data_IF_734683464595
#
_entry.id   IF_734683464595
#
_cell.length_a   1.000
_cell.length_b   1.000
_cell.length_c   1.000
_cell.angle_alpha   90.00
_cell.angle_beta   90.00
_cell.angle_gamma   90.00
#
_symmetry.space_group_name_H-M   'P 1'
#
loop_
_entity.id
_entity.type
_entity.pdbx_description
1 polymer ?
#
# COMPACT_ATOMS: atom_id res chain seq x y z
N UNK A 1 -0.44 -4.72 -30.20
CA UNK A 1 -1.51 -4.83 -29.19
C UNK A 1 -2.33 -4.06 -29.31
N UNK A 2 -3.91 -4.41 -29.43
CA UNK A 2 -5.20 -3.26 -29.07
C UNK A 2 -5.02 -2.86 -27.87
N UNK A 3 -5.28 -1.93 -27.36
CA UNK A 3 -5.35 -1.34 -26.00
C UNK A 3 -7.00 -0.95 -26.19
N UNK A 4 -7.29 -1.96 -24.29
CA UNK A 4 -8.60 -1.94 -23.98
C UNK A 4 -9.47 -0.15 -24.22
N UNK A 5 -10.17 0.65 -23.75
CA UNK A 5 -10.58 1.71 -24.12
C UNK A 5 -10.52 1.63 -22.15
N UNK A 6 -9.89 2.04 -21.66
CA UNK A 6 -10.28 2.88 -19.64
C UNK A 6 -11.31 2.85 -19.16
N UNK A 7 -11.28 1.54 -18.35
CA UNK A 7 -12.59 1.71 -17.87
C UNK A 7 -13.05 3.02 -16.50
N UNK A 8 -14.04 3.41 -17.32
CA UNK A 8 -14.88 4.23 -16.23
C UNK A 8 -15.10 3.76 -14.68
N UNK A 9 -14.05 3.73 -13.94
CA UNK A 9 -14.00 3.56 -12.49
C UNK A 9 -15.23 4.02 -11.83
N UNK A 10 -16.35 3.07 -11.37
CA UNK A 10 -17.66 4.15 -10.81
C UNK A 10 -17.03 4.67 -9.00
N UNK A 11 -17.16 6.10 -9.08
CA UNK A 11 -16.61 6.91 -8.02
C UNK A 11 -17.55 6.20 -6.89
N UNK A 12 -17.33 6.64 -5.52
CA UNK A 12 -18.03 6.22 -4.50
C UNK A 12 -18.58 7.94 -4.30
N UNK A 13 -19.72 7.58 -4.06
CA UNK A 13 -20.62 8.74 -3.56
C UNK A 13 -19.68 9.48 -2.49
N UNK A 14 -19.91 10.80 -2.35
CA UNK A 14 -19.83 11.68 -1.06
C UNK A 14 -20.23 10.84 -0.07
N UNK A 15 -21.35 10.81 0.13
CA UNK A 15 -22.38 10.28 1.19
C UNK A 15 -22.31 8.52 1.21
N UNK A 16 -21.86 7.87 0.57
CA UNK A 16 -21.52 6.77 0.97
C UNK A 16 -20.20 6.30 1.46
N UNK A 17 -19.14 7.61 1.39
CA UNK A 17 -17.65 7.88 2.16
C UNK A 17 -18.24 8.38 3.50
N UNK A 18 -18.85 9.40 3.38
CA UNK A 18 -19.31 10.21 4.83
C UNK A 18 -19.98 8.98 5.86
N UNK A 19 -21.13 8.18 5.14
CA UNK A 19 -21.42 7.32 5.95
C UNK A 19 -20.32 6.45 6.65
N UNK A 20 -19.29 5.57 6.08
CA UNK A 20 -18.34 4.98 5.60
C UNK A 20 -17.87 5.28 7.42
N UNK A 21 -16.88 6.62 7.52
CA UNK A 21 -16.46 7.33 8.49
C UNK A 21 -17.31 7.91 9.96
N UNK A 22 -18.38 8.06 9.54
CA UNK A 22 -19.01 7.94 10.66
C UNK A 22 -19.30 6.45 11.54
N UNK A 23 -19.48 5.50 10.81
CA UNK A 23 -19.98 4.22 11.40
C UNK A 23 -18.34 4.09 12.01
N UNK A 24 -17.32 3.76 11.30
CA UNK A 24 -16.22 3.63 11.58
C UNK A 24 -15.23 4.36 13.45
N UNK A 25 -16.24 5.54 13.14
CA UNK A 25 -15.68 6.54 14.10
C UNK A 25 -17.09 6.23 15.28
N UNK A 26 -18.16 5.78 15.02
CA UNK A 26 -18.97 5.18 16.50
C UNK A 26 -18.63 3.90 17.38
N UNK A 27 -18.20 3.19 16.26
CA UNK A 27 -17.71 1.94 16.50
C UNK A 27 -16.94 2.08 17.81
N UNK A 28 -15.79 2.94 18.11
CA UNK A 28 -15.07 2.92 19.28
C UNK A 28 -15.28 4.43 20.05
N UNK A 29 -17.19 4.95 19.46
CA UNK A 29 -17.00 5.43 20.18
C UNK A 29 -16.79 7.44 20.26
N UNK A 30 -16.10 7.41 19.40
CA UNK A 30 -15.53 8.48 18.90
C UNK A 30 -15.89 9.50 18.18
N UNK A 31 -17.13 10.72 18.88
CA UNK A 31 -18.08 11.46 18.41
C UNK A 31 -17.25 12.54 16.85
N UNK A 32 -17.58 12.32 15.61
CA UNK A 32 -17.36 13.02 14.96
C UNK A 32 -17.98 14.02 14.46
N UNK A 33 -18.04 15.75 14.18
CA UNK A 33 -18.80 16.43 13.63
C UNK A 33 -17.75 16.60 11.97
N UNK A 34 -19.18 17.26 11.30
CA UNK A 34 -18.65 17.58 9.38
C UNK A 34 -18.41 18.42 9.56
N UNK A 35 -17.64 19.35 10.20
CA UNK A 35 -16.41 20.20 10.30
C UNK A 35 -14.81 19.73 10.89
N UNK A 36 -15.04 18.51 11.50
CA UNK A 36 -13.63 17.74 12.07
C UNK A 36 -12.90 17.16 10.59
N UNK A 37 -13.97 16.78 9.94
CA UNK A 37 -13.35 16.21 8.47
C UNK A 37 -12.80 17.20 6.91
N UNK A 38 -13.86 18.23 6.65
CA UNK A 38 -13.64 19.19 5.49
C UNK A 38 -12.80 20.32 5.90
N UNK A 39 -12.81 21.10 6.58
CA UNK A 39 -11.95 22.54 7.04
C UNK A 39 -10.53 21.99 7.23
N UNK A 40 -9.88 20.77 7.52
CA UNK A 40 -8.81 20.89 7.99
C UNK A 40 -8.35 19.20 7.64
N UNK A 41 -7.23 19.57 6.10
CA UNK A 41 -6.57 18.51 5.14
C UNK A 41 -6.37 16.92 6.44
N UNK A 42 -7.17 16.12 6.26
CA UNK A 42 -6.71 14.91 7.61
C UNK A 42 -5.33 15.12 7.67
N UNK A 43 -3.91 15.22 6.84
CA UNK A 43 -2.55 15.03 6.72
C UNK A 43 -2.08 16.26 7.75
N UNK A 44 -2.56 17.27 8.09
CA UNK A 44 -2.67 18.23 8.97
C UNK A 44 -1.60 17.99 10.42
N UNK A 45 -2.95 17.44 10.95
CA UNK A 45 -2.44 17.25 12.19
C UNK A 45 -2.44 16.02 12.85
N UNK A 46 -1.87 15.39 12.08
CA UNK A 46 -1.30 13.79 12.87
C UNK A 46 0.04 14.52 13.37
N UNK A 47 0.56 15.35 13.55
CA UNK A 47 1.61 15.85 13.91
C UNK A 47 1.40 16.50 15.50
N UNK A 48 0.26 16.50 16.08
CA UNK A 48 -0.20 17.01 17.61
C UNK A 48 0.20 16.83 18.83
N UNK A 49 1.03 15.31 18.52
CA UNK A 49 1.46 14.83 19.77
C UNK A 49 2.96 14.07 19.00
N UNK A 50 3.89 14.66 19.63
CA UNK A 50 5.28 14.24 19.34
C UNK A 50 5.18 12.49 19.96
N UNK A 51 4.30 11.62 19.57
CA UNK A 51 4.17 10.11 19.24
C UNK A 51 4.10 10.02 17.98
N UNK A 52 5.02 10.21 17.57
CA UNK A 52 5.17 9.27 15.81
C UNK A 52 4.71 7.77 16.52
N UNK A 53 3.59 7.28 15.70
CA UNK A 53 3.28 5.68 15.72
C UNK A 53 4.00 5.02 14.28
N UNK A 54 5.40 4.93 14.40
CA UNK A 54 6.10 4.23 13.78
C UNK A 54 6.26 2.56 14.27
N UNK A 55 5.41 2.05 14.11
CA UNK A 55 5.81 0.40 13.94
C UNK A 55 7.02 0.15 13.68
N UNK A 56 8.26 -0.17 15.04
CA UNK A 56 9.80 -0.18 14.64
C UNK A 56 9.67 -1.21 13.63
N UNK A 57 9.97 -0.70 12.60
CA UNK A 57 10.27 -1.51 11.35
C UNK A 57 11.21 -2.86 10.76
N UNK A 58 10.87 -3.78 11.26
CA UNK A 58 11.94 -5.25 11.27
C UNK A 58 12.85 -4.80 10.51
N UNK A 59 14.28 -4.57 11.30
CA UNK A 59 15.64 -4.49 10.64
C UNK A 59 15.65 -5.47 9.66
N UNK A 60 15.13 -6.76 8.77
CA UNK A 60 15.52 -7.61 7.75
C UNK A 60 14.22 -7.31 6.72
N UNK A 61 15.29 -6.85 5.52
CA UNK A 61 14.46 -6.65 4.02
C UNK A 61 13.84 -8.53 3.73
N UNK A 62 13.07 -8.20 3.20
CA UNK A 62 12.25 -9.26 2.56
C UNK A 62 13.04 -10.19 1.09
N UNK A 63 12.98 -10.95 0.86
CA UNK A 63 14.14 -11.17 -0.23
C UNK A 63 13.64 -10.84 -1.61
N UNK A 64 14.53 -10.24 -2.41
CA UNK A 64 13.81 -10.09 -3.53
C UNK A 64 13.05 -10.64 -4.25
N UNK A 65 12.98 -11.76 -4.56
CA UNK A 65 12.38 -12.92 -5.34
C UNK A 65 11.07 -12.64 -5.01
N UNK A 66 10.99 -12.39 -3.25
CA UNK A 66 9.35 -12.16 -2.84
C UNK A 66 8.86 -11.15 -3.18
N UNK A 67 9.38 -9.80 -3.28
CA UNK A 67 9.37 -8.83 -3.31
C UNK A 67 8.44 -8.44 -5.22
N UNK A 68 9.30 -9.53 -6.08
CA UNK A 68 9.06 -9.01 -7.53
C UNK A 68 7.36 -9.58 -7.47
N UNK A 69 7.41 -11.02 -6.75
CA UNK A 69 5.71 -11.08 -6.73
C UNK A 69 4.92 -10.17 -6.34
N UNK A 70 4.71 -9.65 -5.71
CA UNK A 70 3.63 -8.65 -5.61
C UNK A 70 3.95 -7.48 -6.42
N UNK A 71 3.05 -6.83 -6.68
CA UNK A 71 2.93 -6.17 -8.07
C UNK A 71 3.53 -6.55 -8.89
N UNK A 72 3.95 -8.05 -10.08
CA UNK A 72 4.75 -8.04 -10.94
C UNK A 72 5.30 -6.43 -11.68
N UNK A 73 4.46 -6.57 -12.92
CA UNK A 73 4.10 -5.05 -13.31
C UNK A 73 5.26 -4.30 -13.35
N UNK A 74 5.25 -3.53 -12.00
CA UNK A 74 5.72 -2.68 -11.34
C UNK A 74 7.85 -2.62 -11.74
N UNK A 75 8.32 -3.91 -11.87
CA UNK A 75 9.09 -4.28 -12.01
C UNK A 75 9.30 -3.48 -13.69
N UNK A 76 9.04 -4.03 -14.71
CA UNK A 76 8.95 -3.89 -15.64
C UNK A 76 8.77 -2.46 -15.89
N UNK A 77 8.18 -1.68 -15.58
CA UNK A 77 7.72 -0.22 -15.38
C UNK A 77 8.90 0.60 -15.07
N UNK A 78 9.26 0.08 -13.94
CA UNK A 78 11.00 1.12 -13.41
C UNK A 78 11.89 0.36 -14.50
N UNK A 79 11.91 -0.52 -14.65
CA UNK A 79 13.11 -0.26 -16.03
C UNK A 79 12.87 0.22 -16.82
N UNK A 80 11.40 0.43 -17.66
CA UNK A 80 11.48 1.68 -18.91
C UNK A 80 11.37 2.94 -18.38
N UNK A 81 10.87 3.35 -17.21
CA UNK A 81 10.99 4.28 -16.64
C UNK A 81 12.59 4.70 -16.67
N UNK A 82 13.58 4.35 -16.21
CA UNK A 82 15.12 3.80 -16.37
C UNK A 82 15.60 4.02 -17.66
N UNK A 83 14.86 3.46 -18.86
CA UNK A 83 15.66 3.51 -20.28
C UNK A 83 14.81 4.56 -20.76
N UNK A 84 14.29 5.31 -20.12
CA UNK A 84 13.16 6.55 -20.75
C UNK A 84 12.70 6.03 -22.04
N UNK A 85 12.15 4.62 -21.86
CA UNK A 85 10.89 4.20 -23.04
C UNK A 85 9.80 5.11 -23.45
N UNK A 86 9.37 5.62 -24.30
CA UNK A 86 7.96 5.68 -24.27
C UNK A 86 7.12 4.67 -23.85
N UNK A 87 5.85 5.02 -23.01
CA UNK A 87 5.02 4.07 -22.77
C UNK A 87 4.31 3.43 -24.33
N UNK A 88 3.61 2.40 -24.30
CA UNK A 88 3.47 1.77 -25.27
C UNK A 88 2.01 2.36 -26.12
N UNK A 89 1.58 2.70 -27.23
CA UNK A 89 0.20 3.51 -27.41
C UNK A 89 0.72 4.79 -27.01
N UNK A 90 1.22 5.70 -26.30
CA UNK A 90 1.21 7.14 -26.44
C UNK A 90 2.80 7.71 -25.85
N UNK A 91 3.38 8.55 -26.83
CA UNK A 91 4.43 9.47 -27.17
C UNK A 91 5.15 10.32 -26.39
N UNK A 92 4.47 9.91 -24.72
CA UNK A 92 4.26 11.26 -23.75
C UNK A 92 5.67 10.67 -23.01
N UNK A 93 6.32 11.58 -22.85
CA UNK A 93 7.68 11.51 -22.41
C UNK A 93 7.28 10.71 -20.54
N UNK A 94 8.16 10.09 -19.76
CA UNK A 94 8.07 10.32 -18.34
C UNK A 94 7.86 10.88 -17.37
N UNK A 95 6.97 11.28 -16.25
CA UNK A 95 6.19 12.01 -16.16
C UNK A 95 6.93 12.10 -14.71
N UNK A 96 7.03 12.81 -13.69
CA UNK A 96 8.00 13.09 -12.71
C UNK A 96 6.55 12.48 -11.91
N UNK A 97 5.72 12.45 -11.95
CA UNK A 97 4.19 11.94 -11.05
C UNK A 97 4.55 9.86 -11.42
N UNK A 98 4.70 9.49 -13.11
CA UNK A 98 4.43 8.25 -12.92
C UNK A 98 6.10 7.43 -12.27
N UNK A 99 7.23 7.90 -12.21
CA UNK A 99 8.53 7.90 -11.62
C UNK A 99 8.35 7.63 -9.83
N UNK A 100 7.38 8.74 -9.42
CA UNK A 100 7.15 9.26 -7.83
C UNK A 100 5.88 7.81 -7.77
N UNK A 101 5.36 7.39 -8.59
CA UNK A 101 4.24 6.40 -8.67
C UNK A 101 4.87 5.13 -7.97
N UNK A 102 5.73 4.76 -9.07
CA UNK A 102 6.64 3.54 -9.11
C UNK A 102 7.22 3.33 -8.45
N UNK A 103 7.82 4.26 -7.49
CA UNK A 103 9.14 4.34 -6.34
C UNK A 103 8.11 3.82 -5.16
N UNK A 104 6.75 4.73 -4.76
CA UNK A 104 6.00 4.35 -4.03
C UNK A 104 5.81 3.38 -3.85
N UNK A 105 5.34 2.58 -5.14
CA UNK A 105 4.67 0.89 -4.93
C UNK A 105 6.18 0.01 -4.81
N UNK A 106 7.21 0.47 -4.95
CA UNK A 106 8.28 -0.43 -5.08
C UNK A 106 8.66 -0.87 -2.80
N UNK A 107 8.25 0.74 -3.11
CA UNK A 107 9.11 1.02 -1.01
C UNK A 107 7.60 -0.07 -0.35
N UNK A 108 6.52 0.33 -0.57
CA UNK A 108 5.18 -0.53 -0.66
C UNK A 108 5.36 -2.11 -0.57
N UNK A 109 5.90 -2.58 -1.56
CA UNK A 109 6.22 -4.17 -1.34
C UNK A 109 7.25 -4.63 -0.14
N UNK A 110 8.05 -3.87 0.07
CA UNK A 110 9.39 -3.79 0.88
C UNK A 110 8.23 -3.72 2.52
N UNK A 111 7.60 -2.68 2.45
CA UNK A 111 6.88 -2.17 3.77
C UNK A 111 5.48 -3.40 3.84
N UNK A 112 5.03 -3.75 3.05
CA UNK A 112 3.69 -4.62 2.95
C UNK A 112 4.39 -5.78 3.48
N UNK A 113 5.63 -6.66 2.71
CA UNK A 113 5.83 -7.80 3.49
C UNK A 113 6.52 -7.99 4.80
N UNK A 114 7.41 -6.75 5.26
CA UNK A 114 7.44 -6.68 6.32
C UNK A 114 6.09 -6.41 7.58
N UNK A 115 5.56 -5.63 7.14
CA UNK A 115 4.16 -5.30 8.51
C UNK A 115 3.81 -6.87 8.14
N UNK A 116 3.60 -7.64 7.38
CA UNK A 116 2.64 -8.62 6.65
C UNK A 116 2.24 -9.62 8.41
N UNK A 117 4.07 -9.77 8.56
CA UNK A 117 4.07 -11.01 9.28
C UNK A 117 3.38 -10.87 10.85
N UNK A 118 3.64 -9.44 11.44
CA UNK A 118 2.91 -8.86 12.74
C UNK A 118 1.19 -8.46 12.34
N UNK A 119 1.02 -8.22 11.06
CA UNK A 119 -0.66 -7.89 10.83
C UNK A 119 -1.29 -9.69 11.09
N UNK A 120 -0.10 -10.81 10.48
CA UNK A 120 -0.79 -12.00 10.69
C UNK A 120 -1.02 -12.62 12.23
N UNK A 121 -0.28 -11.87 12.93
CA UNK A 121 -0.18 -12.40 14.10
C UNK A 121 -1.80 -11.46 14.96
N UNK A 122 -1.60 -10.35 14.42
CA UNK A 122 -2.87 -9.46 15.10
C UNK A 122 -3.90 -9.87 14.57
N UNK A 123 -4.03 -10.44 13.81
CA UNK A 123 -5.18 -10.28 12.44
C UNK A 123 -5.16 -11.42 11.28
N UNK A 124 -5.70 -12.72 12.26
CA UNK A 124 -5.38 -14.27 11.35
C UNK A 124 -6.19 -14.05 10.56
N UNK A 125 -7.57 -13.43 10.99
CA UNK A 125 -8.56 -13.96 10.27
C UNK A 125 -8.89 -13.37 8.62
N UNK A 126 -8.02 -11.84 8.45
CA UNK A 126 -8.12 -11.23 7.10
C UNK A 126 -7.95 -12.46 6.12
N UNK A 127 -8.76 -11.85 4.95
CA UNK A 127 -8.85 -12.45 3.49
C UNK A 127 -7.44 -12.49 2.68
N UNK A 128 -6.83 -11.33 3.14
CA UNK A 128 -5.59 -10.97 2.14
C UNK A 128 -4.65 -12.54 2.69
N UNK A 129 -4.77 -12.73 3.56
CA UNK A 129 -3.72 -13.61 3.91
C UNK A 129 -3.81 -15.21 3.27
N UNK A 130 -5.06 -15.41 2.77
CA UNK A 130 -5.29 -16.24 1.72
C UNK A 130 -4.71 -16.37 0.47
N UNK A 131 -4.14 -15.40 0.14
CA UNK A 131 -3.23 -15.07 -1.87
C UNK A 131 -1.87 -15.65 -1.18
N UNK A 132 -1.75 -16.57 -2.17
CA UNK A 132 -0.52 -17.60 -2.49
C UNK A 132 0.75 -17.00 -2.22
N UNK A 133 1.15 -15.90 -2.03
CA UNK A 133 2.21 -15.09 -1.68
C UNK A 133 2.39 -15.45 -0.19
N UNK A 134 1.60 -15.51 0.78
CA UNK A 134 2.15 -15.89 1.96
C UNK A 134 1.85 -17.11 2.23
N UNK A 135 2.28 -18.16 1.43
CA UNK A 135 2.13 -19.77 1.88
C UNK A 135 3.62 -19.89 1.08
N UNK A 136 3.82 -19.18 0.26
CA UNK A 136 5.45 -19.10 -0.38
C UNK A 136 6.32 -19.51 0.31
N UNK A 137 7.44 -20.51 0.38
CA UNK A 137 8.03 -20.62 0.87
C UNK A 137 9.45 -19.73 0.91
N UNK A 138 9.70 -18.53 0.71
CA UNK A 138 10.42 -17.43 1.21
C UNK A 138 10.06 -16.70 1.83
N UNK A 139 8.48 -16.23 1.73
CA UNK A 139 7.81 -15.89 2.96
C UNK A 139 7.43 -16.31 4.35
N UNK A 140 7.53 -17.63 3.90
CA UNK A 140 7.75 -18.81 5.02
C UNK A 140 8.83 -18.95 5.61
N UNK A 141 9.94 -18.52 5.08
CA UNK A 141 11.21 -18.36 5.82
C UNK A 141 11.91 -17.01 6.47
N UNK A 142 10.93 -15.84 5.49
CA UNK A 142 11.18 -14.69 6.06
C UNK A 142 10.15 -14.50 7.65
N UNK A 143 9.55 -15.13 7.07
CA UNK A 143 8.34 -14.83 8.91
C UNK A 143 9.09 -15.71 9.93
N UNK A 144 10.08 -16.61 9.58
CA UNK A 144 10.67 -17.32 10.89
C UNK A 144 11.73 -16.75 11.60
N UNK A 145 12.56 -15.98 10.51
CA UNK A 145 13.39 -15.37 10.34
C UNK A 145 13.09 -13.74 11.09
N UNK A 146 11.95 -13.13 10.88
CA UNK A 146 11.60 -11.99 12.01
C UNK A 146 11.12 -12.91 13.29
N UNK A 147 10.80 -13.62 13.58
CA UNK A 147 10.26 -14.10 15.10
C UNK A 147 11.22 -14.85 15.52
N UNK A 148 13.01 -15.43 14.96
CA UNK A 148 14.29 -15.45 15.70
C UNK A 148 14.60 -14.20 16.07
N UNK A 149 14.42 -12.68 15.78
CA UNK A 149 14.87 -11.53 15.90
C UNK A 149 14.33 -10.75 17.20
N UNK A 150 13.25 -10.99 16.89
CA UNK A 150 12.26 -9.91 17.65
C UNK A 150 12.20 -10.66 19.25
#
# INVERSE_FOLDING_TARGET
MKIKPPRQAQEWSYFSHRESIDKALSSPGIRSNKNTHINCGSSARMAGSGRFFYIARATLNPPTSLRKKLFPAIGEWHDRLVAKEPSPGDPIQPTVAENAFVQVIMMFRKTFIQDSVLMMELHPCYLIWRHSIFSDPAYLSFKREVHIIA
#
